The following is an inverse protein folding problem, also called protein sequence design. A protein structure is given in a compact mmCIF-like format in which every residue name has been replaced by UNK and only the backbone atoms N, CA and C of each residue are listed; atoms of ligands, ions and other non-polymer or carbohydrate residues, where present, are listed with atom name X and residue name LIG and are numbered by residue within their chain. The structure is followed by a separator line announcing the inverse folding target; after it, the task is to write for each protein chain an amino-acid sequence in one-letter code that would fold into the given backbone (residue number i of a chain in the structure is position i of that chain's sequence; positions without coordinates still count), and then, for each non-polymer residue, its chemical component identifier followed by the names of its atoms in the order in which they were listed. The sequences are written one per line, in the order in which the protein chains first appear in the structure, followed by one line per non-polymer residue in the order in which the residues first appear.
data_IF_559058218153
#
_entry.id   IF_559058218153
#
_cell.length_a   1.000
_cell.length_b   1.000
_cell.length_c   1.000
_cell.angle_alpha   90.00
_cell.angle_beta   90.00
_cell.angle_gamma   90.00
#
_symmetry.space_group_name_H-M   'P 1'
#
loop_
_entity.id
_entity.type
_entity.pdbx_description
1 polymer ?
#
# COMPACT_ATOMS: atom_id res chain seq x y z
N UNK A 1 -5.43 -12.30 11.46
CA UNK A 1 -4.53 -11.29 10.77
C UNK A 1 -3.26 -11.88 10.60
N UNK A 2 -3.46 -11.43 9.21
CA UNK A 2 -2.31 -12.01 8.34
C UNK A 2 -1.16 -10.74 8.45
N UNK A 3 0.48 -11.45 8.60
CA UNK A 3 1.25 -10.93 8.82
C UNK A 3 2.46 -11.67 7.73
N UNK A 4 3.34 -11.06 6.89
CA UNK A 4 4.46 -11.47 5.80
C UNK A 4 5.21 -10.35 6.32
N UNK A 5 6.68 -10.92 6.24
CA UNK A 5 8.03 -10.68 6.68
C UNK A 5 9.03 -10.68 5.68
N UNK A 6 9.71 -10.03 4.80
CA UNK A 6 10.80 -10.56 4.12
C UNK A 6 12.05 -9.94 3.96
N UNK A 7 13.03 -9.78 3.56
CA UNK A 7 14.20 -9.04 3.19
C UNK A 7 14.88 -9.35 1.82
N UNK A 8 15.11 -8.56 0.80
CA UNK A 8 15.68 -8.88 -0.15
C UNK A 8 17.25 -7.97 -0.99
N UNK A 9 18.30 -8.56 -1.02
CA UNK A 9 19.87 -7.88 -1.26
C UNK A 9 19.66 -6.91 -2.43
N UNK A 10 18.77 -6.84 -3.44
CA UNK A 10 19.04 -6.68 -4.70
C UNK A 10 17.98 -5.91 -5.58
N UNK A 11 17.78 -4.99 -6.14
CA UNK A 11 16.71 -4.54 -7.12
C UNK A 11 15.99 -3.02 -6.65
N UNK A 12 15.42 -3.03 -7.96
CA UNK A 12 14.98 -1.99 -7.46
C UNK A 12 13.62 -2.07 -6.64
N UNK A 13 12.99 -0.96 -6.20
CA UNK A 13 11.57 -0.81 -5.53
C UNK A 13 10.40 -1.60 -6.35
N UNK A 14 10.08 -1.10 -7.27
CA UNK A 14 9.24 -2.27 -8.22
C UNK A 14 9.48 -3.83 -8.27
N UNK A 15 10.60 -3.87 -8.69
CA UNK A 15 11.00 -5.77 -8.90
C UNK A 15 10.85 -6.16 -7.13
N UNK A 16 11.26 -5.36 -6.42
CA UNK A 16 10.69 -6.02 -4.93
C UNK A 16 9.41 -5.88 -4.78
N UNK A 17 8.19 -5.02 -4.73
CA UNK A 17 7.23 -5.20 -4.68
C UNK A 17 6.65 -6.19 -5.35
N UNK A 18 7.11 -6.68 -6.59
CA UNK A 18 6.45 -7.63 -7.33
C UNK A 18 6.94 -9.04 -6.71
N UNK A 19 7.92 -9.65 -6.60
CA UNK A 19 8.17 -10.57 -5.57
C UNK A 19 7.62 -10.22 -4.27
N UNK A 20 6.93 -9.46 -3.37
CA UNK A 20 6.74 -9.67 -2.25
C UNK A 20 5.13 -9.84 -2.56
N UNK A 21 4.63 -9.32 -3.39
CA UNK A 21 2.91 -9.52 -3.97
C UNK A 21 2.96 -10.60 -4.03
N UNK A 22 4.00 -11.06 -4.76
CA UNK A 22 3.33 -13.41 -5.05
C UNK A 22 3.49 -13.80 -3.83
N UNK A 23 4.63 -14.09 -2.67
CA UNK A 23 4.37 -14.21 -1.70
C UNK A 23 3.41 -14.17 -0.59
N UNK A 24 2.85 -12.58 -0.81
CA UNK A 24 1.65 -12.58 0.19
C UNK A 24 0.03 -13.35 -0.33
N UNK A 25 0.09 -13.13 -2.44
CA UNK A 25 -0.48 -13.70 -3.03
C UNK A 25 -0.92 -15.07 -2.42
N UNK A 26 0.40 -16.18 -2.81
CA UNK A 26 0.24 -17.19 -2.16
C UNK A 26 -0.12 -17.54 -0.97
N UNK A 27 0.39 -16.50 0.00
CA UNK A 27 -0.06 -16.74 1.49
C UNK A 27 -1.60 -16.32 2.00
N UNK A 28 -2.17 -15.73 0.77
CA UNK A 28 -4.09 -15.57 1.06
C UNK A 28 -4.31 -15.86 0.79
N UNK A 29 -4.08 -16.93 -0.54
CA UNK A 29 -4.74 -17.90 -1.51
C UNK A 29 -5.62 -16.80 -2.53
N UNK A 30 -5.35 -15.98 -2.95
CA UNK A 30 -6.12 -14.74 -3.46
C UNK A 30 -4.78 -13.38 -3.78
N UNK A 31 -5.51 -12.63 -5.27
CA UNK A 31 -4.86 -11.32 -5.56
C UNK A 31 -5.60 -10.19 -5.41
N UNK A 32 -4.71 -9.23 -5.61
CA UNK A 32 -5.44 -7.60 -5.75
C UNK A 32 -6.55 -7.66 -6.53
N UNK A 33 -7.72 -6.68 -6.08
CA UNK A 33 -8.47 -5.59 -6.80
C UNK A 33 -8.74 -4.78 -6.93
N UNK A 34 -7.54 -4.05 -5.65
CA UNK A 34 -7.48 -2.25 -6.07
C UNK A 34 -6.28 -2.40 -5.02
N UNK A 35 -5.59 -1.15 -5.28
CA UNK A 35 -4.38 -0.68 -4.85
C UNK A 35 -4.01 0.89 -4.90
N UNK A 36 -3.49 1.23 -3.67
CA UNK A 36 -3.41 2.69 -3.67
C UNK A 36 -2.03 2.77 -3.10
N UNK A 37 -1.01 3.58 -3.90
CA UNK A 37 0.43 4.09 -2.93
C UNK A 37 -0.31 5.69 -2.35
N UNK A 38 0.19 5.20 -0.85
CA UNK A 38 0.29 6.22 0.06
C UNK A 38 1.41 7.29 -0.18
N UNK A 39 2.78 6.84 0.01
CA UNK A 39 3.79 7.45 -0.05
C UNK A 39 4.87 6.51 -1.18
N UNK A 40 5.52 7.40 -1.88
CA UNK A 40 6.44 6.70 -2.19
C UNK A 40 8.08 7.48 -2.44
N UNK A 41 9.34 6.72 -2.37
CA UNK A 41 10.72 7.87 -2.77
C UNK A 41 11.32 6.88 -3.32
N UNK A 42 12.71 6.76 -3.56
CA UNK A 42 13.54 6.19 -3.92
C UNK A 42 13.74 5.10 -3.36
N UNK A 43 13.98 5.09 -2.14
CA UNK A 43 13.90 4.27 -0.92
C UNK A 43 12.96 3.60 -0.01
N UNK A 44 11.90 3.82 0.22
CA UNK A 44 10.71 3.40 0.92
C UNK A 44 9.64 3.75 -0.01
N UNK A 45 8.47 2.66 0.17
CA UNK A 45 7.27 3.01 -0.26
C UNK A 45 6.45 2.20 0.44
N UNK A 46 4.66 2.68 0.70
CA UNK A 46 3.83 2.26 1.49
C UNK A 46 2.38 1.98 0.29
N UNK A 47 2.22 1.09 -0.37
CA UNK A 47 0.74 0.56 -0.37
C UNK A 47 -0.39 -0.01 0.23
N UNK A 48 -1.38 0.29 -0.56
CA UNK A 48 -2.61 -0.49 0.25
C UNK A 48 -2.73 -1.69 -0.85
N UNK A 49 -3.18 -2.89 -0.47
CA UNK A 49 -4.21 -3.49 -1.22
C UNK A 49 -5.22 -4.10 -1.26
N UNK A 50 -6.50 -4.06 -1.33
CA UNK A 50 -7.55 -4.64 -1.69
C UNK A 50 -7.63 -5.67 -2.17
N UNK A 51 -7.57 -6.98 -1.40
CA UNK A 51 -7.79 -8.30 -1.46
C UNK A 51 -9.13 -8.64 -2.46
N UNK A 52 -9.06 -9.66 -3.13
CA UNK A 52 -10.52 -10.05 -3.37
C UNK A 52 -11.09 -11.22 -2.79
N UNK A 53 -10.71 -11.69 -1.63
CA UNK A 53 -11.44 -12.00 -0.23
C UNK A 53 -11.55 -10.62 0.93
N UNK A 54 -11.97 -9.76 0.59
CA UNK A 54 -12.16 -8.31 1.17
C UNK A 54 -11.27 -7.78 2.07
N UNK A 55 -9.85 -8.70 2.42
CA UNK A 55 -9.02 -7.97 3.25
C UNK A 55 -7.95 -6.68 3.08
N UNK A 56 -7.60 -6.33 3.45
CA UNK A 56 -6.39 -4.77 3.36
C UNK A 56 -5.41 -5.26 3.53
N UNK A 57 -4.26 -5.31 2.79
CA UNK A 57 -3.11 -5.45 3.12
C UNK A 57 -2.43 -3.95 2.89
N UNK A 58 -1.55 -3.58 4.12
CA UNK A 58 -0.68 -2.44 4.11
C UNK A 58 0.33 -3.60 3.43
N UNK A 59 1.82 -2.63 2.97
CA UNK A 59 2.97 -3.00 2.42
C UNK A 59 3.79 -2.14 2.84
N UNK A 60 4.81 -2.28 2.94
CA UNK A 60 6.07 -0.82 3.40
C UNK A 60 7.20 -1.63 3.10
N UNK A 61 7.81 -1.22 1.95
CA UNK A 61 8.88 -1.33 1.38
C UNK A 61 9.93 -0.62 1.72
N UNK A 62 11.15 -1.05 2.87
CA UNK A 62 11.88 0.52 2.89
C UNK A 62 13.62 -0.20 2.25
N UNK A 63 14.67 0.75 1.81
CA UNK A 63 16.13 0.31 1.97
C UNK A 63 16.67 0.83 3.20
N UNK A 64 17.13 -0.47 3.62
CA UNK A 64 18.33 -0.49 4.60
C UNK A 64 19.71 0.04 4.04
N UNK A 65 19.74 1.34 3.92
CA UNK A 65 20.86 2.03 3.49
C UNK A 65 22.31 1.38 3.70
N UNK A 66 22.47 1.11 5.10
CA UNK A 66 23.91 0.42 5.75
C UNK A 66 23.87 -1.02 4.93
N UNK A 67 22.80 -1.81 5.24
CA UNK A 67 22.96 -3.29 4.51
C UNK A 67 22.47 -3.57 3.09
N UNK A 68 22.32 -2.33 2.30
CA UNK A 68 21.90 -2.38 0.79
C UNK A 68 20.69 -3.27 0.87
N UNK A 69 19.95 -3.51 1.70
CA UNK A 69 18.79 -4.33 1.71
C UNK A 69 17.31 -3.81 1.71
N UNK A 70 16.60 -4.36 0.85
CA UNK A 70 15.13 -3.76 1.06
C UNK A 70 13.83 -4.92 2.20
N UNK A 71 14.16 -3.92 3.17
CA UNK A 71 12.96 -4.63 4.35
C UNK A 71 11.59 -4.52 3.78
N UNK A 72 10.67 -5.48 3.70
CA UNK A 72 9.17 -5.74 2.98
C UNK A 72 8.21 -5.80 4.44
N UNK A 73 7.63 -5.19 4.40
CA UNK A 73 6.84 -5.78 5.75
C UNK A 73 5.20 -5.87 5.12
N UNK A 74 4.31 -6.61 5.29
CA UNK A 74 2.88 -6.65 5.15
C UNK A 74 2.21 -7.20 6.23
N UNK A 75 1.07 -6.78 6.52
CA UNK A 75 0.50 -5.92 7.35
C UNK A 75 -1.47 -6.29 7.20
N UNK A 76 -2.49 -7.15 7.89
CA UNK A 76 -3.72 -6.96 7.61
C UNK A 76 -4.52 -5.76 8.30
N UNK A 77 -4.82 -4.99 7.66
CA UNK A 77 -5.59 -3.49 8.04
C UNK A 77 -7.04 -3.74 8.53
N UNK A 78 -7.34 -3.02 9.27
CA UNK A 78 -8.93 -3.28 9.42
C UNK A 78 -9.40 -2.19 8.45
N UNK A 79 -10.23 -2.07 8.26
CA UNK A 79 -11.16 -0.89 7.57
C UNK A 79 -11.13 0.22 7.90
N UNK A 80 -11.64 0.45 9.48
CA UNK A 80 -11.68 1.47 9.91
C UNK A 80 -9.97 2.38 10.00
N UNK A 81 -9.28 1.61 10.22
CA UNK A 81 -7.32 2.11 9.90
C UNK A 81 -7.06 2.48 8.50
N UNK A 82 -7.57 1.66 7.79
CA UNK A 82 -7.07 1.84 5.84
C UNK A 82 -8.12 2.98 6.09
N UNK A 83 -8.97 3.70 6.08
CA UNK A 83 -9.97 4.56 5.65
C UNK A 83 -9.32 5.59 6.84
N UNK A 84 -8.91 5.64 7.93
CA UNK A 84 -8.43 6.81 8.26
C UNK A 84 -7.44 7.53 8.13
N UNK A 85 -6.29 6.39 7.45
CA UNK A 85 -4.93 6.92 6.63
C UNK A 85 -5.25 7.43 5.15
N UNK A 86 -6.23 6.40 4.64
CA UNK A 86 -6.42 7.21 3.14
C UNK A 86 -7.18 8.64 3.58
N UNK A 87 -8.11 9.12 4.33
CA UNK A 87 -8.36 10.55 4.29
C UNK A 87 -7.35 11.57 5.27
N UNK A 88 -6.46 10.84 5.89
CA UNK A 88 -5.43 11.75 6.03
C UNK A 88 -4.74 12.29 5.26
N UNK A 89 -4.18 11.63 3.95
CA UNK A 89 -3.16 11.07 2.84
C UNK A 89 -4.07 12.67 2.21
N UNK A 90 -5.30 12.13 1.60
CA UNK A 90 -6.45 13.09 0.76
C UNK A 90 -5.85 14.73 1.51
N UNK A 91 -6.48 14.77 3.03
CA UNK A 91 -6.22 15.95 3.99
C UNK A 91 -4.75 16.79 3.76
N UNK A 92 -3.72 15.87 3.60
CA UNK A 92 -2.62 16.21 3.78
C UNK A 92 -2.23 16.93 2.14
N UNK A 93 -2.69 15.93 1.28
CA UNK A 93 -2.71 16.13 -0.31
C UNK A 93 -3.73 17.78 -0.76
N UNK A 94 -4.71 17.99 0.34
CA UNK A 94 -5.43 19.26 -0.09
C UNK A 94 -4.40 20.40 0.66
N UNK A 95 -3.72 20.14 1.82
CA UNK A 95 -3.51 21.55 1.96
C UNK A 95 -1.93 21.51 1.49
N UNK A 96 -1.18 20.78 1.44
CA UNK A 96 0.38 20.77 1.01
C UNK A 96 0.80 20.71 -0.78
N UNK A 97 0.84 21.62 -0.82
CA UNK A 97 1.22 21.73 -2.45
C UNK A 97 2.67 20.90 -2.91
N UNK A 98 3.40 20.64 -1.67
CA UNK A 98 4.30 19.34 -1.84
C UNK A 98 3.71 17.74 -2.26
N UNK A 99 2.86 17.80 -1.00
CA UNK A 99 2.01 16.27 -1.32
C UNK A 99 1.59 16.36 -2.62
N UNK A 100 0.78 16.96 -3.10
CA UNK A 100 0.06 17.00 -4.73
C UNK A 100 1.76 16.80 -5.13
N UNK A 101 2.49 17.55 -5.70
CA UNK A 101 3.78 17.46 -6.41
C UNK A 101 4.12 15.97 -6.23
N UNK A 102 4.01 15.14 -4.81
CA UNK A 102 5.09 14.22 -4.86
C UNK A 102 3.98 12.80 -5.22
N UNK A 103 2.91 12.95 -5.05
CA UNK A 103 1.67 12.28 -5.40
C UNK A 103 1.21 11.91 -6.80
N UNK A 104 1.08 13.18 -7.49
CA UNK A 104 0.51 13.65 -8.85
C UNK A 104 -0.85 13.66 -8.47
N UNK A 105 -1.31 13.77 -9.79
CA UNK A 105 -2.46 14.74 -9.79
C UNK A 105 -3.78 13.66 -9.38
N UNK A 106 -3.80 12.58 -9.78
CA UNK A 106 -4.47 11.07 -10.00
C UNK A 106 -4.33 10.84 -8.80
N UNK A 107 -3.63 10.81 -7.68
CA UNK A 107 -4.28 10.86 -6.23
C UNK A 107 -5.31 10.48 -5.27
N UNK A 108 -5.98 12.07 -5.64
CA UNK A 108 -6.86 12.18 -4.67
C UNK A 108 -8.04 10.93 -5.58
N UNK A 109 -7.90 11.10 -6.99
CA UNK A 109 -8.89 10.17 -7.48
C UNK A 109 -8.94 8.92 -7.21
N UNK A 110 -7.85 8.05 -7.20
CA UNK A 110 -7.52 6.77 -6.96
C UNK A 110 -8.23 6.60 -5.17
N UNK A 111 -7.41 7.88 -4.89
CA UNK A 111 -8.23 7.39 -3.31
C UNK A 111 -9.57 7.48 -2.84
N UNK A 112 -10.22 7.85 -3.47
CA UNK A 112 -11.32 8.26 -3.50
C UNK A 112 -12.23 7.09 -4.13
N UNK A 113 -11.78 6.33 -4.82
CA UNK A 113 -12.26 4.99 -5.58
C UNK A 113 -11.85 3.96 -4.54
N UNK A 114 -10.97 3.95 -4.34
CA UNK A 114 -10.48 3.08 -2.82
C UNK A 114 -11.39 3.06 -1.90
N UNK A 115 -11.60 4.52 -1.26
CA UNK A 115 -12.69 4.92 -0.33
C UNK A 115 -14.16 4.01 -0.78
N UNK A 116 -14.87 4.09 -1.80
CA UNK A 116 -15.42 4.22 -2.31
C UNK A 116 -15.85 2.68 -2.33
N UNK A 117 -15.19 2.01 -2.59
CA UNK A 117 -15.13 0.37 -2.57
C UNK A 117 -14.94 -0.17 -1.70
N UNK A 118 -14.20 -0.13 -0.37
CA UNK A 118 -14.40 -0.04 0.77
C UNK A 118 -15.40 0.28 1.52
N UNK A 119 -15.96 1.25 1.45
CA UNK A 119 -17.46 1.25 1.97
C UNK A 119 -18.62 0.87 1.28
N UNK A 120 -18.54 0.57 0.31
CA UNK A 120 -19.89 -0.36 -0.68
C UNK A 120 -19.38 -1.55 -0.47
N UNK A 121 -18.76 -2.38 0.32
CA UNK A 121 -18.62 -3.84 0.84
C UNK A 121 -19.54 -3.89 2.05
N UNK A 122 -20.21 -3.24 3.04
CA UNK A 122 -20.75 -3.47 3.99
C UNK A 122 -21.85 -3.53 3.22
N UNK A 123 -22.45 -3.03 2.46
CA UNK A 123 -23.85 -3.18 1.87
C UNK A 123 -24.37 -4.72 1.57
N UNK A 124 -23.90 -6.01 1.68
CA UNK A 124 -23.87 -7.38 0.91
C UNK A 124 -23.72 -8.13 2.36
#
# INVERSE_FOLDING_TARGET
MFTHKNTYERGSAGEIESQFLVEIYEGMGCEEVYEICLSQTNVYMQKFYLMENGKIIEIEIGLNTDELEWKCDGVELTKEKAILEIEHEISCYDMFQQARIDKGWMFKEKANKFLTVLREKESA
#
